data_IF_996351909032
#
_entry.id   IF_996351909032
#
_cell.length_a   1.000
_cell.length_b   1.000
_cell.length_c   1.000
_cell.angle_alpha   90.00
_cell.angle_beta   90.00
_cell.angle_gamma   90.00
#
_symmetry.space_group_name_H-M   'P 1'
#
loop_
_entity.id
_entity.type
_entity.pdbx_description
1 polymer ?
#
# COMPACT_ATOMS: atom_id res chain seq x y z
N UNK A 1 -4.00 -43.49 6.32
CA UNK A 1 -5.79 -43.35 5.15
C UNK A 1 -6.61 -43.17 5.94
N UNK A 2 -6.94 -41.71 5.84
CA UNK A 2 -8.10 -41.18 6.76
C UNK A 2 -9.17 -41.02 5.55
N UNK A 3 -10.17 -41.27 5.77
CA UNK A 3 -11.68 -41.06 5.72
C UNK A 3 -12.39 -40.03 6.04
N UNK A 4 -12.74 -38.41 5.76
CA UNK A 4 -13.46 -37.64 6.71
C UNK A 4 -15.26 -38.55 6.55
N UNK A 5 -15.34 -38.72 7.93
CA UNK A 5 -16.85 -38.99 7.83
C UNK A 5 -18.02 -38.01 7.84
N UNK A 6 -19.09 -37.44 6.63
CA UNK A 6 -19.98 -36.71 6.29
C UNK A 6 -21.06 -37.41 6.69
N UNK A 7 -22.28 -36.94 8.14
CA UNK A 7 -23.24 -37.12 8.26
C UNK A 7 -24.32 -37.09 6.97
N UNK A 8 -25.46 -37.76 7.39
CA UNK A 8 -26.53 -37.67 6.73
C UNK A 8 -27.65 -36.31 6.42
N UNK A 9 -26.74 -35.31 6.79
CA UNK A 9 -27.10 -34.26 6.97
C UNK A 9 -26.61 -32.54 6.87
N UNK A 10 -25.55 -33.27 5.96
CA UNK A 10 -24.71 -32.47 5.57
C UNK A 10 -25.10 -31.35 3.94
N UNK A 11 -25.42 -29.76 4.22
CA UNK A 11 -25.93 -29.33 2.96
C UNK A 11 -24.84 -29.25 1.99
N UNK A 12 -24.36 -29.90 1.22
CA UNK A 12 -23.51 -30.00 0.29
C UNK A 12 -23.64 -31.69 -0.64
N UNK A 13 -24.96 -31.78 -1.64
CA UNK A 13 -24.72 -33.08 -2.51
C UNK A 13 -24.05 -32.93 -3.51
N UNK A 14 -22.97 -32.18 -4.13
CA UNK A 14 -22.26 -32.40 -5.01
C UNK A 14 -20.99 -32.94 -5.15
N UNK A 15 -20.94 -34.01 -5.88
CA UNK A 15 -20.02 -34.64 -6.33
C UNK A 15 -18.85 -33.71 -7.03
N UNK A 16 -16.99 -34.08 -6.40
CA UNK A 16 -16.34 -33.36 -7.29
C UNK A 16 -16.11 -33.88 -8.10
N UNK A 17 -16.47 -33.10 -9.80
CA UNK A 17 -15.96 -33.08 -10.89
C UNK A 17 -14.68 -33.04 -10.60
N UNK A 18 -13.63 -33.33 -11.36
CA UNK A 18 -12.00 -33.47 -11.30
C UNK A 18 -11.36 -32.05 -12.02
N UNK A 19 -12.17 -31.16 -11.53
CA UNK A 19 -11.43 -29.50 -11.63
C UNK A 19 -10.12 -29.42 -11.15
N UNK A 20 -9.50 -29.00 -12.21
CA UNK A 20 -7.99 -28.15 -12.21
C UNK A 20 -7.74 -27.48 -11.00
N UNK A 21 -6.42 -27.92 -10.11
CA UNK A 21 -6.58 -27.34 -8.87
C UNK A 21 -6.53 -25.34 -9.27
N UNK A 22 -7.55 -24.91 -9.02
CA UNK A 22 -7.81 -23.14 -8.68
C UNK A 22 -6.37 -23.25 -7.70
N UNK A 23 -5.55 -22.49 -8.05
CA UNK A 23 -4.61 -21.31 -7.08
C UNK A 23 -5.38 -20.46 -6.86
N UNK A 24 -6.14 -20.76 -5.72
CA UNK A 24 -6.64 -19.28 -4.94
C UNK A 24 -5.65 -18.26 -5.09
N UNK A 25 -6.04 -17.52 -5.27
CA UNK A 25 -4.86 -16.15 -4.68
C UNK A 25 -4.43 -16.02 -3.21
N UNK A 26 -3.34 -16.39 -2.81
CA UNK A 26 -2.76 -16.61 -1.60
C UNK A 26 -2.64 -15.54 -1.15
N UNK A 27 -3.46 -15.20 -0.17
CA UNK A 27 -4.24 -14.01 0.73
C UNK A 27 -2.57 -13.86 1.30
N UNK A 28 -1.89 -13.36 0.06
CA UNK A 28 -0.69 -12.46 1.98
C UNK A 28 -1.04 -11.69 2.84
N UNK A 29 -1.21 -12.04 3.69
CA UNK A 29 -1.46 -11.09 4.99
C UNK A 29 -0.63 -10.21 5.14
N UNK A 30 -1.08 -8.76 4.65
CA UNK A 30 -0.19 -7.88 5.15
C UNK A 30 0.10 -7.32 6.32
N UNK A 31 1.13 -7.31 6.42
CA UNK A 31 1.57 -7.14 8.06
C UNK A 31 1.69 -5.65 8.11
N UNK A 32 1.32 -4.85 9.02
CA UNK A 32 0.36 -3.71 8.93
C UNK A 32 2.19 -3.13 9.26
N UNK A 33 2.93 -2.07 8.73
CA UNK A 33 3.97 -1.30 9.24
C UNK A 33 4.14 -0.43 10.45
N UNK A 34 3.18 -0.28 10.99
CA UNK A 34 2.62 0.06 11.95
C UNK A 34 2.41 -0.75 12.86
N UNK A 35 3.82 -1.39 13.59
CA UNK A 35 3.87 -2.50 14.73
C UNK A 35 3.55 -1.67 16.20
N UNK A 36 3.92 -2.51 17.22
CA UNK A 36 4.46 -2.43 18.86
C UNK A 36 5.18 -1.43 18.66
N UNK A 37 6.51 -1.27 18.11
CA UNK A 37 7.59 -0.88 17.73
C UNK A 37 7.23 0.91 17.89
N UNK A 38 6.40 1.28 17.03
CA UNK A 38 6.04 2.36 16.49
C UNK A 38 5.06 3.05 17.83
N UNK A 39 4.29 2.03 18.40
CA UNK A 39 3.23 2.53 19.73
C UNK A 39 4.25 3.13 20.99
N UNK A 40 5.27 2.22 21.07
CA UNK A 40 6.37 2.74 22.22
C UNK A 40 6.79 3.75 22.35
N UNK A 41 6.71 4.47 21.04
CA UNK A 41 7.46 6.36 21.17
C UNK A 41 6.34 7.28 21.81
N UNK A 42 4.96 6.61 21.88
CA UNK A 42 4.01 7.13 23.04
C UNK A 42 4.08 7.32 24.56
N UNK A 43 4.66 6.14 24.91
CA UNK A 43 5.30 5.63 25.98
C UNK A 43 6.08 7.17 26.82
N UNK A 44 7.01 7.49 26.24
CA UNK A 44 7.70 8.40 26.69
C UNK A 44 6.94 9.80 27.20
N UNK A 45 6.11 10.40 25.93
CA UNK A 45 5.29 11.11 26.11
C UNK A 45 4.43 11.55 26.65
N UNK A 46 3.74 10.52 27.66
CA UNK A 46 2.74 9.80 28.85
C UNK A 46 3.52 9.80 29.69
N UNK A 47 4.29 9.23 30.19
CA UNK A 47 5.73 9.41 31.20
C UNK A 47 5.67 11.13 31.52
N UNK A 48 6.26 11.90 30.61
CA UNK A 48 6.35 13.09 30.83
C UNK A 48 5.49 13.80 30.97
N UNK A 49 4.67 13.98 30.45
CA UNK A 49 3.02 14.55 30.78
C UNK A 49 2.45 13.96 32.22
N UNK A 50 2.55 13.15 32.29
CA UNK A 50 2.18 12.24 34.20
C UNK A 50 2.98 13.12 34.99
N UNK A 51 4.76 12.75 34.83
CA UNK A 51 5.39 13.47 35.58
C UNK A 51 5.76 15.60 35.76
N UNK A 52 5.30 15.72 34.91
CA UNK A 52 4.56 17.70 34.73
C UNK A 52 3.85 18.02 35.33
N UNK A 53 2.84 17.60 35.39
CA UNK A 53 1.51 17.86 35.86
C UNK A 53 1.80 17.90 37.65
N UNK A 54 2.74 17.02 38.15
CA UNK A 54 3.12 17.02 39.62
C UNK A 54 4.54 18.13 39.91
N UNK A 55 4.73 18.89 38.73
CA UNK A 55 5.92 19.14 38.81
C UNK A 55 5.37 21.08 39.31
N UNK A 56 6.95 22.24 39.61
CA UNK A 56 6.15 23.19 39.29
C UNK A 56 5.88 24.24 38.34
N UNK A 57 5.23 25.43 38.12
CA UNK A 57 4.59 26.03 36.94
C UNK A 57 5.54 25.80 35.71
N UNK A 58 6.53 26.11 36.19
CA UNK A 58 7.84 26.29 34.91
C UNK A 58 8.15 25.27 34.14
N UNK A 59 8.21 24.18 35.26
CA UNK A 59 8.70 22.86 35.16
C UNK A 59 7.52 21.95 34.21
N UNK A 60 6.12 22.35 34.91
CA UNK A 60 4.91 21.57 34.16
C UNK A 60 4.51 22.37 32.43
N UNK A 61 4.77 23.47 32.66
CA UNK A 61 4.81 24.44 31.25
C UNK A 61 5.57 23.61 30.26
N UNK A 62 6.61 23.49 30.45
CA UNK A 62 7.89 22.72 29.78
C UNK A 62 7.50 21.80 29.52
N UNK A 63 7.54 20.31 30.52
CA UNK A 63 7.02 19.37 30.23
C UNK A 63 5.92 18.93 29.42
N UNK A 64 4.60 19.72 29.46
CA UNK A 64 3.60 19.43 28.43
C UNK A 64 4.09 20.23 27.15
N UNK A 65 4.82 21.10 26.53
CA UNK A 65 5.27 21.25 25.37
C UNK A 65 6.63 20.06 24.82
N UNK A 66 7.21 19.47 25.98
CA UNK A 66 7.76 18.35 25.33
C UNK A 66 6.99 17.37 24.98
N UNK A 67 5.97 16.96 25.68
CA UNK A 67 5.21 15.84 25.85
C UNK A 67 4.39 15.98 24.23
N UNK A 68 3.51 17.16 23.84
CA UNK A 68 3.39 17.27 22.72
C UNK A 68 4.14 17.30 21.92
N UNK A 69 5.65 17.74 21.60
CA UNK A 69 6.61 17.80 20.41
C UNK A 69 6.98 16.53 20.45
N UNK A 70 6.90 15.23 21.23
CA UNK A 70 7.06 13.87 21.22
C UNK A 70 6.17 13.56 21.04
N UNK A 71 5.12 13.37 21.24
CA UNK A 71 3.63 13.31 20.58
C UNK A 71 3.79 13.27 18.68
N UNK A 72 3.86 15.06 18.52
CA UNK A 72 3.99 14.82 16.99
C UNK A 72 5.05 14.26 16.37
N UNK A 73 6.26 14.01 16.80
CA UNK A 73 7.22 12.97 16.95
C UNK A 73 6.68 11.78 16.36
N UNK A 74 6.00 11.19 17.48
CA UNK A 74 5.54 9.45 17.02
C UNK A 74 4.44 9.63 16.14
N UNK A 75 3.81 10.29 16.00
CA UNK A 75 2.66 10.67 15.42
C UNK A 75 3.75 10.57 13.47
N UNK A 76 4.68 11.87 13.50
CA UNK A 76 5.43 11.59 12.39
C UNK A 76 5.91 10.13 11.79
N UNK A 77 6.28 9.54 12.86
CA UNK A 77 7.14 8.25 13.03
C UNK A 77 6.17 7.12 11.78
N UNK A 78 5.08 7.18 12.81
CA UNK A 78 3.56 6.78 12.23
C UNK A 78 3.48 6.58 10.38
N UNK A 79 3.70 8.14 10.44
CA UNK A 79 3.20 8.31 8.56
C UNK A 79 4.41 7.57 8.14
N UNK A 80 5.66 8.02 8.39
CA UNK A 80 6.99 8.05 8.27
C UNK A 80 6.67 6.00 8.01
N UNK A 81 6.75 5.46 8.25
CA UNK A 81 6.37 3.91 8.27
C UNK A 81 5.14 3.43 7.56
N UNK A 82 3.95 3.88 6.99
CA UNK A 82 3.05 3.73 6.36
C UNK A 82 3.81 4.19 4.87
N UNK A 83 4.73 5.11 4.73
CA UNK A 83 4.79 5.87 3.30
C UNK A 83 6.03 5.26 3.01
N UNK A 84 7.04 4.60 3.83
CA UNK A 84 8.31 3.58 3.47
C UNK A 84 7.82 2.32 3.22
N UNK A 85 6.57 1.66 3.53
CA UNK A 85 5.94 0.17 3.33
C UNK A 85 5.18 0.53 1.91
N UNK A 86 4.74 1.57 1.60
CA UNK A 86 4.10 1.95 0.36
C UNK A 86 5.03 1.95 -0.95
N UNK A 87 6.19 2.38 -0.41
CA UNK A 87 7.25 2.82 -1.07
C UNK A 87 8.01 1.28 -1.38
N UNK A 88 8.12 0.55 -0.45
CA UNK A 88 8.53 -0.84 -0.28
C UNK A 88 8.28 -1.56 -1.41
N UNK A 89 6.81 -1.69 -1.21
CA UNK A 89 5.75 -2.43 -1.89
C UNK A 89 5.60 -2.32 -3.61
N UNK A 90 5.86 -1.16 -3.91
CA UNK A 90 5.97 -0.76 -5.19
C UNK A 90 7.58 -1.09 -5.84
N UNK A 91 7.80 -1.80 -6.98
CA UNK A 91 9.12 -1.89 -8.28
C UNK A 91 9.55 -0.40 -8.17
N UNK A 92 8.66 0.70 -8.21
CA UNK A 92 8.88 1.83 -9.39
C UNK A 92 8.26 2.83 -8.22
N UNK A 93 8.51 3.66 -7.38
CA UNK A 93 8.29 4.96 -6.41
C UNK A 93 9.02 5.80 -6.17
N UNK A 94 8.02 6.93 -6.60
CA UNK A 94 9.03 8.77 -6.04
C UNK A 94 9.44 8.20 -4.15
N UNK A 95 10.50 9.10 -4.03
CA UNK A 95 10.69 9.54 -2.85
C UNK A 95 9.59 10.29 -2.09
N UNK A 96 9.38 9.95 -1.12
CA UNK A 96 8.23 10.63 -0.13
C UNK A 96 9.00 11.84 0.27
N UNK A 97 7.64 13.31 -0.17
CA UNK A 97 7.82 14.36 -0.27
C UNK A 97 8.46 15.33 1.08
N UNK A 98 8.49 14.96 1.83
CA UNK A 98 9.38 15.03 3.47
C UNK A 98 9.62 13.59 4.09
N UNK A 99 10.73 14.02 4.52
CA UNK A 99 11.54 13.22 5.23
C UNK A 99 11.02 12.64 6.82
N UNK A 100 9.69 12.21 6.71
CA UNK A 100 9.07 12.05 8.31
C UNK A 100 9.24 11.27 8.91
N UNK A 101 10.42 10.22 9.14
CA UNK A 101 11.37 9.44 9.73
C UNK A 101 12.24 10.23 10.39
N UNK A 102 13.24 11.64 9.74
CA UNK A 102 14.04 12.30 9.91
C UNK A 102 13.36 13.62 10.86
N UNK A 103 12.24 13.82 10.43
CA UNK A 103 11.33 14.89 11.25
C UNK A 103 11.13 14.45 12.28
N UNK A 104 10.42 13.35 12.29
CA UNK A 104 10.47 12.12 13.55
C UNK A 104 11.50 12.79 14.94
N UNK A 105 12.45 12.31 14.44
CA UNK A 105 13.76 11.77 15.09
C UNK A 105 14.44 13.37 15.76
N UNK A 106 13.79 14.22 14.88
CA UNK A 106 14.38 15.30 15.45
C UNK A 106 13.34 16.03 15.99
N UNK A 107 12.01 15.68 16.16
CA UNK A 107 10.92 16.02 17.48
C UNK A 107 11.35 15.19 18.49
N UNK A 108 11.80 13.65 18.39
CA UNK A 108 11.84 13.08 19.26
C UNK A 108 13.63 13.81 20.70
N UNK A 109 14.32 14.33 19.64
CA UNK A 109 15.45 14.85 20.20
C UNK A 109 14.96 15.99 21.04
N UNK A 110 14.12 16.88 20.27
CA UNK A 110 13.58 18.31 20.45
C UNK A 110 12.83 18.25 22.06
N UNK A 111 11.73 17.20 22.09
CA UNK A 111 11.15 16.73 23.40
C UNK A 111 11.92 15.91 24.18
N UNK A 112 13.26 15.46 24.39
CA UNK A 112 13.99 15.03 24.81
C UNK A 112 14.87 16.02 25.79
N UNK A 113 15.15 16.95 25.03
CA UNK A 113 15.79 18.24 25.44
C UNK A 113 14.61 18.82 26.50
N UNK A 114 13.33 19.01 25.58
CA UNK A 114 12.59 19.93 27.08
C UNK A 114 12.04 18.97 27.73
N UNK A 115 12.32 17.74 27.82
CA UNK A 115 12.20 16.72 29.28
C UNK A 115 12.97 16.65 30.20
N UNK A 116 14.22 17.13 29.62
CA UNK A 116 15.93 17.05 30.41
C UNK A 116 15.53 18.06 31.17
N UNK A 117 15.09 19.40 30.54
CA UNK A 117 15.09 20.71 31.18
C UNK A 117 13.95 20.69 32.20
N UNK A 118 12.73 20.43 31.94
CA UNK A 118 11.37 20.39 32.55
C UNK A 118 12.39 19.48 34.10
N UNK A 119 12.99 18.45 33.79
CA UNK A 119 13.57 17.54 34.96
C UNK A 119 14.43 18.03 35.92
N UNK A 120 15.12 19.53 35.50
CA UNK A 120 15.97 19.94 35.85
C UNK A 120 17.62 19.88 35.86
N UNK A 121 17.66 19.22 34.36
CA UNK A 121 18.99 18.84 34.14
C UNK A 121 20.21 20.42 33.58
N UNK A 122 21.49 19.70 34.51
CA UNK A 122 22.13 20.66 33.94
C UNK A 122 22.29 21.18 32.08
N UNK A 123 22.05 22.53 31.53
CA UNK A 123 22.33 22.85 30.43
C UNK A 123 23.26 22.20 29.17
N UNK A 124 24.24 22.30 30.01
CA UNK A 124 25.23 21.27 29.17
C UNK A 124 24.88 19.90 29.19
N UNK A 125 24.30 19.51 29.58
CA UNK A 125 23.47 18.24 29.34
C UNK A 125 22.59 17.91 28.60
N UNK A 126 21.95 18.73 28.45
CA UNK A 126 20.33 19.00 27.45
C UNK A 126 20.99 18.35 25.93
N UNK A 127 21.92 18.79 25.47
CA UNK A 127 21.84 18.71 23.71
C UNK A 127 22.60 16.99 23.62
N UNK A 128 23.41 16.56 24.92
CA UNK A 128 23.57 14.90 25.15
C UNK A 128 22.82 14.01 24.57
N UNK A 129 21.48 14.62 25.92
CA UNK A 129 20.39 13.95 25.86
C UNK A 129 19.27 14.21 24.42
N UNK A 130 19.47 15.07 23.74
CA UNK A 130 19.07 15.63 22.61
C UNK A 130 19.63 14.19 21.27
N UNK A 131 21.00 14.68 21.28
CA UNK A 131 21.99 13.73 20.30
C UNK A 131 21.58 12.21 20.14
N UNK A 132 21.61 11.88 21.85
CA UNK A 132 21.40 10.66 22.27
C UNK A 132 20.02 9.63 21.65
N UNK A 133 18.57 10.41 22.32
CA UNK A 133 17.79 10.13 21.49
C UNK A 133 17.41 10.28 20.03
N UNK A 134 17.84 11.04 19.44
CA UNK A 134 17.60 11.29 18.27
C UNK A 134 18.60 10.02 17.47
N UNK A 135 19.69 10.21 17.95
CA UNK A 135 20.44 9.20 17.29
C UNK A 135 20.05 7.58 17.30
N UNK A 136 19.32 7.11 18.62
CA UNK A 136 18.90 5.81 18.56
C UNK A 136 17.60 5.77 17.84
N UNK A 137 16.83 7.26 17.52
CA UNK A 137 15.25 6.72 16.69
C UNK A 137 16.06 6.46 15.62
N UNK A 138 16.79 7.67 15.07
CA UNK A 138 17.37 7.05 13.69
C UNK A 138 18.31 5.67 13.30
N UNK A 139 18.68 5.27 14.50
CA UNK A 139 19.25 3.73 14.34
C UNK A 139 17.95 3.02 14.76
N UNK A 140 16.71 3.36 15.59
CA UNK A 140 15.83 1.60 15.52
C UNK A 140 15.15 2.30 14.30
N UNK A 141 14.78 3.31 13.95
CA UNK A 141 13.52 3.03 12.84
C UNK A 141 14.20 3.38 11.21
N UNK A 142 15.24 3.75 11.12
CA UNK A 142 16.32 4.01 9.71
C UNK A 142 15.91 5.80 9.32
N UNK A 143 16.49 5.69 8.23
CA UNK A 143 16.12 6.90 7.33
C UNK A 143 15.21 6.63 6.68
N UNK A 144 14.74 7.45 5.73
CA UNK A 144 13.37 7.54 4.97
C UNK A 144 14.14 7.65 3.96
N UNK A 145 13.52 6.47 2.48
CA UNK A 145 14.02 6.53 1.38
C UNK A 145 14.39 7.74 0.53
N UNK A 146 15.39 8.01 0.91
CA UNK A 146 15.55 9.69 -0.66
C UNK A 146 15.56 9.65 -2.04
N UNK A 147 15.75 8.56 -2.58
CA UNK A 147 16.07 8.33 -3.83
C UNK A 147 14.62 7.75 -4.51
N UNK A 148 14.23 7.92 -5.94
CA UNK A 148 13.17 7.45 -6.58
C UNK A 148 13.92 5.87 -6.76
N UNK A 149 12.54 4.78 -6.65
CA UNK A 149 13.06 3.62 -7.06
C UNK A 149 12.68 3.26 -8.88
N UNK A 150 13.18 2.43 -9.36
CA UNK A 150 12.53 1.89 -10.59
C UNK A 150 12.98 3.20 -11.33
N UNK A 151 13.54 4.44 -12.03
CA UNK A 151 13.61 4.73 -12.75
C UNK A 151 14.69 5.44 -13.69
N UNK A 152 15.58 3.96 -13.34
CA UNK A 152 17.24 3.93 -14.46
C UNK A 152 16.72 3.47 -15.68
N UNK A 153 16.68 4.68 -17.07
CA UNK A 153 16.28 4.13 -17.97
C UNK A 153 15.38 4.50 -19.03
N UNK A 154 13.91 4.65 -18.21
CA UNK A 154 12.44 5.30 -18.44
C UNK A 154 12.48 6.79 -18.54
N UNK A 155 11.94 7.35 -19.28
CA UNK A 155 11.77 8.96 -19.42
C UNK A 155 11.18 8.97 -17.94
N UNK A 156 11.84 9.77 -17.30
CA UNK A 156 11.06 9.91 -15.77
C UNK A 156 9.98 10.70 -15.39
N UNK A 157 9.46 11.78 -16.71
CA UNK A 157 8.42 12.00 -17.10
C UNK A 157 7.05 10.69 -17.51
N UNK A 158 7.07 9.70 -18.06
CA UNK A 158 6.47 8.95 -18.16
C UNK A 158 6.28 7.72 -16.81
N UNK A 159 7.00 7.47 -15.87
CA UNK A 159 7.11 6.91 -14.35
C UNK A 159 5.81 7.61 -14.11
N UNK A 160 6.06 9.23 -13.80
CA UNK A 160 6.07 10.14 -13.13
C UNK A 160 4.14 10.39 -13.18
N UNK A 161 3.80 10.09 -14.31
CA UNK A 161 2.61 9.92 -15.05
C UNK A 161 1.87 8.54 -14.62
N UNK A 162 2.33 7.72 -14.66
CA UNK A 162 1.78 6.15 -14.00
C UNK A 162 1.73 5.99 -12.53
N UNK A 163 2.30 6.62 -11.92
CA UNK A 163 2.29 6.82 -10.47
C UNK A 163 1.57 7.73 -10.17
N UNK A 164 0.90 8.45 -10.89
CA UNK A 164 0.06 9.57 -10.15
C UNK A 164 -1.24 8.65 -10.80
N UNK A 165 -1.49 8.13 -11.93
CA UNK A 165 -3.07 7.09 -12.08
C UNK A 165 -3.00 5.96 -11.59
N UNK A 166 -1.90 5.28 -10.92
CA UNK A 166 -2.03 4.52 -9.99
C UNK A 166 -2.41 4.84 -8.40
N UNK A 167 -2.22 5.97 -7.83
CA UNK A 167 -2.29 6.63 -6.18
C UNK A 167 -4.05 6.83 -6.90
N UNK A 168 -4.26 7.81 -7.94
CA UNK A 168 -5.96 7.97 -8.51
C UNK A 168 -6.61 6.75 -7.93
N UNK A 169 -6.07 5.64 -8.79
CA UNK A 169 -6.85 4.48 -9.11
C UNK A 169 -7.24 3.90 -7.52
N UNK A 170 -6.25 3.55 -6.80
CA UNK A 170 -5.62 3.57 -5.43
C UNK A 170 -7.02 3.99 -4.29
N UNK A 171 -7.02 5.19 -4.38
CA UNK A 171 -8.26 6.38 -4.08
C UNK A 171 -9.24 6.20 -4.29
N UNK A 172 -9.77 5.62 -5.36
CA UNK A 172 -11.10 4.94 -5.82
C UNK A 172 -11.00 3.58 -5.07
N UNK A 173 -10.55 2.90 -5.39
CA UNK A 173 -10.50 1.45 -4.86
C UNK A 173 -11.04 1.83 -3.56
N UNK A 174 -10.63 2.60 -2.34
CA UNK A 174 -10.36 2.50 -0.94
C UNK A 174 -11.87 3.60 -0.79
N UNK A 175 -12.37 4.32 -1.73
CA UNK A 175 -14.06 4.87 -1.60
C UNK A 175 -14.83 3.81 -2.01
N UNK A 176 -14.63 3.22 -2.81
CA UNK A 176 -15.15 1.70 -2.92
C UNK A 176 -15.81 0.92 -1.72
N UNK A 177 -13.94 0.50 -0.75
CA UNK A 177 -14.32 -0.30 0.31
C UNK A 177 -14.81 0.62 1.44
N UNK A 178 -14.89 1.97 1.20
CA UNK A 178 -15.91 2.32 2.42
C UNK A 178 -17.10 2.40 2.00
N UNK A 179 -17.85 2.87 0.90
CA UNK A 179 -19.09 2.82 0.45
C UNK A 179 -19.76 1.17 0.81
N UNK A 180 -19.32 -0.03 0.55
CA UNK A 180 -19.78 -0.92 0.29
C UNK A 180 -19.75 -1.28 2.21
N UNK A 181 -19.12 -1.13 2.94
CA UNK A 181 -19.41 -1.45 4.34
C UNK A 181 -20.93 -0.56 4.96
N UNK A 182 -21.33 0.44 4.17
CA UNK A 182 -22.49 1.02 4.47
C UNK A 182 -23.96 -0.19 3.94
N UNK A 183 -23.38 -0.65 3.06
CA UNK A 183 -24.22 -1.78 2.93
C UNK A 183 -25.02 -3.00 3.61
N UNK A 184 -23.75 -3.75 4.81
CA UNK A 184 -23.69 -4.40 5.30
C UNK A 184 -23.59 -6.09 4.81
N UNK A 185 -23.61 -6.38 3.57
CA UNK A 185 -23.68 -7.14 3.18
C UNK A 185 -22.09 -8.05 2.80
N UNK A 186 -21.75 -9.24 3.23
CA UNK A 186 -20.59 -9.61 3.40
C UNK A 186 -19.97 -10.72 1.80
N UNK A 187 -21.23 -10.51 1.50
CA UNK A 187 -20.81 -10.96 -0.07
C UNK A 187 -20.40 -10.08 -0.84
N UNK A 188 -21.17 -8.90 -0.56
CA UNK A 188 -20.73 -7.46 -1.66
C UNK A 188 -19.49 -7.28 -1.27
N UNK A 189 -19.22 -6.76 0.02
CA UNK A 189 -17.92 -6.85 0.38
C UNK A 189 -16.86 -7.88 0.10
N UNK A 190 -17.15 -9.14 -0.22
CA UNK A 190 -16.17 -10.05 -0.34
C UNK A 190 -15.79 -9.93 -1.84
N UNK A 191 -17.01 -9.64 -3.07
CA UNK A 191 -17.06 -9.48 -4.17
C UNK A 191 -16.20 -7.66 -4.71
N UNK A 192 -16.13 -7.24 -3.88
CA UNK A 192 -15.56 -5.53 -4.05
C UNK A 192 -13.96 -5.80 -3.98
N UNK A 193 -13.44 -6.70 -2.77
CA UNK A 193 -12.14 -7.09 -2.34
C UNK A 193 -11.74 -7.71 -4.01
N UNK A 194 -12.05 -8.52 -4.21
CA UNK A 194 -11.74 -9.68 -5.72
C UNK A 194 -11.46 -8.45 -6.60
N UNK A 195 -12.54 -7.48 -6.71
CA UNK A 195 -12.78 -6.82 -7.45
C UNK A 195 -10.97 -6.10 -7.71
N UNK A 196 -10.99 -5.16 -6.45
CA UNK A 196 -10.25 -4.78 -5.76
C UNK A 196 -8.30 -4.91 -6.23
N UNK A 197 -8.53 -6.58 -5.72
CA UNK A 197 -7.25 -7.37 -6.59
C UNK A 197 -7.10 -7.47 -7.98
N UNK A 198 -8.18 -7.54 -8.77
CA UNK A 198 -7.79 -7.59 -10.28
C UNK A 198 -7.69 -6.26 -10.73
N UNK A 199 -7.75 -4.68 -9.66
CA UNK A 199 -7.27 -3.80 -10.44
C UNK A 199 -6.31 -3.78 -10.64
N UNK A 200 -5.61 -4.47 -8.75
CA UNK A 200 -4.34 -3.88 -8.27
C UNK A 200 -3.39 -4.39 -9.17
N UNK A 201 -3.84 -6.29 -9.93
CA UNK A 201 -2.66 -6.78 -10.69
C UNK A 201 -2.60 -5.78 -11.87
N UNK A 202 -4.00 -5.49 -12.78
CA UNK A 202 -3.54 -4.43 -14.05
C UNK A 202 -2.72 -3.24 -13.18
N UNK A 203 -2.54 -2.63 -12.30
CA UNK A 203 -2.29 -1.34 -11.86
C UNK A 203 -0.26 -1.94 -11.76
N UNK A 204 -0.31 -2.77 -11.28
CA UNK A 204 1.50 -3.51 -11.41
C UNK A 204 1.84 -3.51 -12.45
N UNK A 205 1.23 -4.58 -13.98
CA UNK A 205 1.62 -4.76 -14.70
C UNK A 205 1.80 -3.46 -15.44
N UNK A 206 0.98 -2.29 -15.27
CA UNK A 206 1.31 -0.93 -15.89
C UNK A 206 2.48 -0.25 -15.07
N UNK A 207 2.55 -0.20 -13.74
CA UNK A 207 3.54 0.18 -13.19
C UNK A 207 5.20 -0.93 -13.39
N UNK A 208 4.71 -1.72 -13.87
CA UNK A 208 6.32 -2.50 -14.72
C UNK A 208 7.07 -2.27 -15.72
N UNK A 209 5.88 -1.94 -16.57
CA UNK A 209 6.06 -1.16 -18.23
C UNK A 209 4.72 -0.13 -18.11
N UNK A 210 5.77 1.20 -18.10
CA UNK A 210 5.06 2.19 -18.99
C UNK A 210 4.32 2.41 -19.38
N UNK A 211 5.32 2.22 -21.04
CA UNK A 211 4.45 2.01 -22.14
C UNK A 211 2.76 1.57 -22.10
N UNK A 212 2.62 0.38 -21.50
CA UNK A 212 1.18 0.36 -21.28
C UNK A 212 0.10 1.11 -20.80
N UNK A 213 0.58 1.90 -20.10
CA UNK A 213 -0.43 3.09 -19.80
C UNK A 213 -1.40 3.65 -20.71
N UNK A 214 -1.41 3.83 -22.00
CA UNK A 214 -1.60 4.22 -22.91
C UNK A 214 -3.14 3.55 -22.93
N UNK A 215 -2.44 2.22 -23.17
CA UNK A 215 -3.84 0.98 -23.52
C UNK A 215 -4.84 0.66 -22.15
N UNK A 216 -3.58 1.09 -21.13
CA UNK A 216 -4.41 1.11 -19.65
C UNK A 216 -5.36 1.98 -18.99
N UNK A 217 -4.96 3.28 -19.35
CA UNK A 217 -5.29 4.25 -18.61
C UNK A 217 -6.92 4.52 -18.56
N UNK A 218 -7.84 4.15 -19.81
CA UNK A 218 -9.27 4.05 -19.80
C UNK A 218 -9.75 3.39 -18.59
N UNK A 219 -9.16 2.19 -18.23
CA UNK A 219 -9.48 1.33 -17.66
C UNK A 219 -8.94 2.01 -15.83
N UNK A 220 -8.00 2.09 -15.70
CA UNK A 220 -7.69 3.06 -14.34
C UNK A 220 -8.28 4.22 -13.91
N UNK A 221 -8.78 4.65 -14.91
CA UNK A 221 -9.65 6.42 -14.67
C UNK A 221 -10.98 5.97 -14.91
N UNK A 222 -11.85 6.24 -16.53
CA UNK A 222 -12.88 6.65 -16.60
C UNK A 222 -13.80 5.01 -16.26
N UNK A 223 -13.35 3.99 -16.12
CA UNK A 223 -14.46 2.66 -16.08
C UNK A 223 -14.17 2.39 -14.22
N UNK A 224 -12.75 3.10 -13.23
CA UNK A 224 -12.85 2.67 -12.03
C UNK A 224 -13.79 3.95 -11.59
N UNK A 225 -13.52 4.82 -11.95
CA UNK A 225 -14.78 6.10 -11.25
C UNK A 225 -15.78 5.72 -11.64
N UNK A 226 -16.49 5.38 -12.71
CA UNK A 226 -17.87 4.49 -13.11
C UNK A 226 -18.31 3.72 -11.94
N UNK A 227 -17.23 2.61 -11.56
CA UNK A 227 -16.98 1.49 -10.22
C UNK A 227 -17.69 2.09 -9.31
N UNK A 228 -17.13 3.14 -8.80
CA UNK A 228 -16.96 3.70 -7.85
C UNK A 228 -18.16 4.14 -7.37
N UNK A 229 -18.49 5.06 -8.23
CA UNK A 229 -19.79 5.81 -8.70
C UNK A 229 -21.35 5.17 -8.51
N UNK A 230 -21.12 3.88 -9.05
CA UNK A 230 -22.35 2.68 -9.26
C UNK A 230 -22.15 2.09 -7.66
N UNK A 231 -20.91 2.27 -7.57
CA UNK A 231 -20.52 1.30 -5.61
C UNK A 231 -21.35 2.32 -4.54
N UNK A 232 -21.16 3.71 -4.69
CA UNK A 232 -21.74 4.68 -3.72
C UNK A 232 -23.11 4.56 -3.54
N UNK A 233 -23.81 4.63 -5.27
CA UNK A 233 -24.96 4.35 -5.50
C UNK A 233 -25.71 2.78 -4.87
N UNK A 234 -25.26 1.89 -5.21
CA UNK A 234 -25.96 0.99 -4.62
C UNK A 234 -25.69 0.56 -3.35
N UNK A 235 -24.77 1.52 -2.48
CA UNK A 235 -24.61 1.18 -1.30
C UNK A 235 -25.75 1.81 -0.57
N UNK A 236 -26.10 3.48 -0.96
CA UNK A 236 -26.94 4.42 -0.81
C UNK A 236 -27.99 3.78 -0.23
N UNK A 237 -28.71 3.28 -1.98
CA UNK A 237 -30.22 2.50 -2.08
C UNK A 237 -29.81 1.26 -1.25
N UNK A 238 -29.29 0.15 -1.57
CA UNK A 238 -29.15 -1.34 -0.73
C UNK A 238 -29.49 -0.83 1.38
N UNK A 239 -28.77 0.32 1.76
CA UNK A 239 -28.66 0.90 3.17
C UNK A 239 -30.16 1.03 3.23
N UNK A 240 -31.01 0.87 2.45
CA UNK A 240 -32.17 2.00 2.72
C UNK A 240 -33.40 1.28 2.71
N UNK A 241 -33.45 0.52 1.48
CA UNK A 241 -34.47 -0.66 1.01
C UNK A 241 -34.25 -1.94 0.35
N UNK A 242 -32.54 -2.65 1.17
CA UNK A 242 -32.54 -3.87 0.84
C UNK A 242 -32.71 -4.79 -0.32
N UNK A 243 -33.00 -3.67 -1.56
CA UNK A 243 -33.51 -3.78 -3.08
C UNK A 243 -32.73 -5.08 -3.50
N UNK A 244 -33.11 -6.60 -3.57
CA UNK A 244 -32.67 -7.77 -3.94
C UNK A 244 -32.14 -7.40 -5.21
N UNK A 245 -33.13 -6.43 -6.34
CA UNK A 245 -32.43 -6.36 -7.59
C UNK A 245 -31.20 -5.53 -8.12
N UNK A 246 -31.26 -3.97 -7.14
CA UNK A 246 -30.31 -3.57 -7.06
C UNK A 246 -28.61 -4.30 -6.90
N UNK A 247 -29.47 -5.13 -5.88
CA UNK A 247 -28.08 -5.92 -5.23
C UNK A 247 -27.72 -6.83 -6.57
N UNK A 248 -28.71 -7.64 -7.30
CA UNK A 248 -28.18 -8.33 -8.52
C UNK A 248 -27.75 -7.63 -9.64
N UNK A 249 -28.11 -6.74 -10.12
CA UNK A 249 -27.57 -5.72 -10.48
C UNK A 249 -25.92 -5.12 -10.40
N UNK A 250 -25.63 -4.61 -9.34
CA UNK A 250 -24.37 -4.24 -8.77
C UNK A 250 -23.63 -5.66 -8.54
N UNK A 251 -23.58 -6.78 -8.40
CA UNK A 251 -22.84 -7.95 -8.65
C UNK A 251 -22.38 -8.34 -9.92
N UNK A 252 -23.49 -8.30 -11.38
CA UNK A 252 -23.43 -8.65 -12.46
C UNK A 252 -21.73 -7.81 -13.25
N UNK A 253 -22.40 -6.52 -12.26
CA UNK A 253 -21.27 -5.16 -12.69
C UNK A 253 -20.09 -5.70 -12.26
N UNK A 254 -20.18 -5.91 -11.19
CA UNK A 254 -18.65 -6.39 -10.66
C UNK A 254 -18.27 -7.39 -11.35
N UNK A 255 -18.69 -8.49 -11.42
CA UNK A 255 -18.61 -9.61 -12.33
C UNK A 255 -17.99 -9.24 -13.79
N UNK A 256 -18.67 -8.56 -14.45
CA UNK A 256 -18.53 -7.75 -16.24
C UNK A 256 -17.13 -6.55 -16.09
N UNK A 257 -17.30 -6.25 -14.57
CA UNK A 257 -16.10 -5.29 -14.85
C UNK A 257 -14.68 -6.13 -14.35
N UNK A 258 -15.03 -6.90 -13.57
CA UNK A 258 -13.83 -8.23 -12.72
C UNK A 258 -13.32 -8.88 -14.52
N UNK A 259 -13.75 -9.52 -15.05
CA UNK A 259 -13.76 -9.97 -16.43
C UNK A 259 -12.95 -9.02 -17.49
N UNK A 260 -13.52 -8.33 -17.81
CA UNK A 260 -12.68 -7.02 -18.70
C UNK A 260 -11.39 -6.80 -18.20
N UNK A 261 -11.25 -6.50 -17.01
CA UNK A 261 -10.08 -5.83 -15.85
C UNK A 261 -9.07 -7.17 -16.26
N UNK A 262 -9.58 -8.51 -15.94
CA UNK A 262 -8.96 -9.33 -16.20
C UNK A 262 -7.95 -9.75 -17.76
N UNK A 263 -8.89 -9.76 -18.44
CA UNK A 263 -8.73 -10.02 -19.81
C UNK A 263 -7.51 -8.69 -20.58
N UNK A 264 -8.22 -7.79 -20.51
CA UNK A 264 -6.97 -6.62 -20.74
C UNK A 264 -5.75 -6.67 -20.14
N UNK A 265 -5.78 -7.01 -18.84
CA UNK A 265 -4.23 -7.17 -18.00
C UNK A 265 -3.52 -8.38 -18.66
N UNK A 266 -4.08 -9.30 -18.99
CA UNK A 266 -3.91 -10.40 -19.89
C UNK A 266 -2.77 -10.11 -21.30
N UNK A 267 -3.89 -9.67 -22.06
CA UNK A 267 -3.24 -8.85 -23.30
C UNK A 267 -2.26 -8.12 -23.17
N UNK A 268 -2.06 -7.26 -22.32
CA UNK A 268 -1.12 -6.34 -21.87
C UNK A 268 0.74 -7.17 -21.75
N UNK A 269 0.07 -7.96 -20.96
CA UNK A 269 1.18 -9.48 -20.98
C UNK A 269 1.73 -10.26 -22.07
N UNK A 270 0.78 -10.21 -23.04
CA UNK A 270 1.05 -11.19 -24.09
C UNK A 270 1.56 -10.28 -25.24
N UNK A 271 1.24 -8.84 -24.99
CA UNK A 271 1.83 -7.37 -26.31
C UNK A 271 3.49 -7.67 -25.52
N UNK A 272 3.80 -7.45 -24.12
CA UNK A 272 5.45 -7.41 -24.07
C UNK A 272 6.14 -9.19 -24.24
N UNK A 273 5.24 -10.05 -24.11
CA UNK A 273 6.19 -11.33 -25.03
C UNK A 273 6.19 -11.37 -26.62
N UNK A 274 5.78 -11.03 -27.37
CA UNK A 274 5.76 -10.85 -28.61
C UNK A 274 6.73 -9.68 -28.75
N UNK A 275 6.71 -8.81 -28.29
CA UNK A 275 7.61 -7.17 -28.57
C UNK A 275 9.15 -8.31 -28.43
N UNK A 276 9.07 -8.65 -27.21
CA UNK A 276 10.63 -9.31 -26.57
C UNK A 276 11.06 -10.49 -27.89
N UNK A 277 9.83 -11.38 -28.32
CA UNK A 277 10.46 -12.35 -29.18
C UNK A 277 11.02 -11.65 -30.41
N UNK A 278 10.18 -10.63 -31.05
CA UNK A 278 10.47 -9.74 -31.74
C UNK A 278 11.99 -9.06 -31.59
N UNK A 279 12.25 -8.49 -30.72
CA UNK A 279 13.72 -8.39 -30.28
C UNK A 279 14.87 -9.27 -30.21
N UNK A 280 14.31 -10.77 -29.68
CA UNK A 280 15.76 -11.68 -30.15
C UNK A 280 15.65 -12.10 -31.34
N UNK A 281 14.13 -12.40 -32.39
CA UNK A 281 14.88 -12.18 -33.52
C UNK A 281 15.08 -11.45 -34.22
N UNK A 282 15.46 -10.15 -34.43
CA UNK A 282 15.75 -8.97 -35.00
C UNK A 282 17.83 -9.11 -34.47
N UNK A 283 17.65 -9.39 -32.93
CA UNK A 283 18.79 -9.81 -32.47
C UNK A 283 19.82 -10.41 -32.95
N UNK A 284 19.16 -12.00 -33.54
CA UNK A 284 19.54 -13.11 -34.14
C UNK A 284 19.93 -12.82 -35.51
N UNK A 285 19.20 -12.34 -36.41
CA UNK A 285 19.12 -11.88 -37.62
C UNK A 285 20.61 -10.55 -38.01
N UNK A 286 20.87 -9.92 -36.75
CA UNK A 286 22.23 -9.07 -37.20
C UNK A 286 22.95 -9.93 -36.71
N UNK A 287 23.31 -10.58 -35.38
CA UNK A 287 24.38 -11.31 -34.94
C UNK A 287 24.80 -12.49 -36.30
N UNK A 288 24.14 -12.90 -37.21
CA UNK A 288 24.10 -13.95 -38.41
C UNK A 288 24.54 -13.11 -39.55
N UNK A 289 24.17 -11.69 -39.83
CA UNK A 289 24.93 -11.04 -40.88
C UNK A 289 26.49 -10.26 -40.60
N UNK A 290 26.16 -10.24 -38.78
CA UNK A 290 27.56 -9.64 -38.36
C UNK A 290 28.95 -11.10 -38.37
N UNK A 291 28.19 -12.21 -39.05
CA UNK A 291 29.06 -13.30 -38.40
C UNK A 291 29.28 -13.96 -36.80
N UNK A 292 28.52 -13.57 -36.35
CA UNK A 292 28.73 -13.72 -34.86
C UNK A 292 27.78 -15.32 -34.89
N UNK A 293 28.28 -16.72 -34.85
CA UNK A 293 27.61 -17.71 -34.47
C UNK A 293 27.65 -18.06 -32.91
N UNK A 294 26.29 -18.02 -32.39
CA UNK A 294 26.05 -18.73 -31.20
C UNK A 294 26.05 -19.86 -31.01
N UNK A 295 27.41 -20.28 -30.02
CA UNK A 295 27.93 -21.41 -30.48
C UNK A 295 26.91 -22.48 -29.20
N UNK A 296 25.43 -23.17 -29.66
CA UNK A 296 24.85 -24.12 -29.13
C UNK A 296 25.52 -24.69 -28.03
N UNK A 297 25.98 -24.77 -27.10
CA UNK A 297 26.14 -25.58 -26.00
C UNK A 297 25.46 -25.47 -25.20
N UNK A 298 24.39 -26.09 -24.40
CA UNK A 298 23.61 -26.74 -23.06
C UNK A 298 22.55 -26.37 -23.46
#
# INVERSE_FOLDING_TARGET
MAQRFGGKYSPSGQKPEKGTPSAGPMNTARVTPVGLRANLMFVPAGVLLLSSVFSGAGAMALGLIGAGVWTGGAVMLREGLKAEAAYNDRKVARRPALPRKILAAVLAAVGAALAALSAGSEPLLTPLYALAVGGLHLAAFGMDPLKNKGTEGLDAFQSSRVARIVDEAEAHLASMADAVKRARDRQVEARVEQFQATVRTMARTVEEDPRDLTAARKYLTVYLLGARDATVKFADIYARSQDAQARADYLALLDDLQSNFATKTETLLIEDRSDLGIEIDVLRERLEREGVHLDRNL
#
